data_IF_832947171577
#
_entry.id   IF_832947171577
#
_cell.length_a   1.000
_cell.length_b   1.000
_cell.length_c   1.000
_cell.angle_alpha   90.00
_cell.angle_beta   90.00
_cell.angle_gamma   90.00
#
_symmetry.space_group_name_H-M   'P 1'
#
loop_
_entity.id
_entity.type
_entity.pdbx_description
1 polymer ?
#
# COMPACT_ATOMS: atom_id res chain seq x y z
N UNK A 1 -14.50 -6.38 45.77
CA UNK A 1 -13.69 -6.10 44.45
C UNK A 1 -12.41 -7.18 44.87
N UNK A 2 -12.27 -8.23 44.78
CA UNK A 2 -11.29 -9.33 44.92
C UNK A 2 -10.13 -8.97 43.80
N UNK A 3 -9.27 -8.33 44.02
CA UNK A 3 -8.14 -7.80 43.43
C UNK A 3 -7.28 -9.54 42.96
N UNK A 4 -7.88 -10.33 41.72
CA UNK A 4 -6.93 -11.30 41.70
C UNK A 4 -5.71 -11.22 41.40
N UNK A 5 -4.69 -10.44 42.24
CA UNK A 5 -2.97 -10.88 41.85
C UNK A 5 -2.44 -12.17 40.65
N UNK A 6 -2.11 -11.99 39.65
CA UNK A 6 -1.48 -12.89 38.88
C UNK A 6 -0.11 -13.20 39.00
N UNK A 7 -0.43 -14.08 39.64
CA UNK A 7 0.30 -14.97 39.88
C UNK A 7 1.40 -15.85 39.14
N UNK A 8 1.96 -15.03 38.35
CA UNK A 8 2.73 -16.06 37.56
C UNK A 8 4.60 -16.15 37.75
N UNK A 9 4.54 -17.44 37.87
CA UNK A 9 5.57 -18.53 38.17
C UNK A 9 6.19 -18.42 36.56
N UNK A 10 6.89 -17.95 35.81
CA UNK A 10 7.59 -18.11 34.78
C UNK A 10 9.49 -18.27 35.35
N UNK A 11 10.17 -18.97 34.68
CA UNK A 11 11.91 -18.82 35.02
C UNK A 11 12.01 -18.97 33.23
N UNK A 12 12.97 -18.47 33.13
CA UNK A 12 13.40 -18.36 31.61
C UNK A 12 14.98 -18.85 31.90
N UNK A 13 15.49 -19.68 30.36
CA UNK A 13 16.67 -20.01 30.54
C UNK A 13 17.83 -19.41 29.85
N UNK A 14 19.17 -18.77 30.72
CA UNK A 14 19.69 -17.58 30.24
C UNK A 14 21.46 -18.50 30.07
N UNK A 15 21.73 -18.49 28.98
CA UNK A 15 23.29 -19.16 29.02
C UNK A 15 24.55 -18.08 29.60
N UNK A 16 25.03 -18.75 30.75
CA UNK A 16 26.32 -18.01 31.72
C UNK A 16 27.29 -17.90 30.20
N UNK A 17 28.61 -17.39 31.00
CA UNK A 17 29.72 -16.66 30.10
C UNK A 17 30.19 -17.88 29.40
N UNK A 18 30.57 -19.31 30.52
CA UNK A 18 30.67 -20.29 29.92
C UNK A 18 29.66 -21.52 28.65
N UNK A 19 28.71 -21.18 28.56
CA UNK A 19 27.73 -21.32 27.61
C UNK A 19 26.84 -22.13 28.53
N UNK A 20 26.88 -23.00 29.36
CA UNK A 20 26.24 -23.93 30.68
C UNK A 20 24.60 -22.78 30.28
N UNK A 21 23.31 -23.31 30.61
CA UNK A 21 22.23 -23.17 30.41
C UNK A 21 21.96 -22.99 32.15
N UNK A 22 21.13 -21.92 32.74
CA UNK A 22 20.95 -21.24 34.08
C UNK A 22 19.38 -21.14 34.21
N UNK A 23 18.69 -21.82 34.67
CA UNK A 23 17.24 -21.15 35.24
C UNK A 23 17.04 -20.14 36.06
N UNK A 24 16.41 -18.74 35.68
CA UNK A 24 16.53 -17.59 36.60
C UNK A 24 14.81 -17.18 36.74
N UNK A 25 14.90 -17.14 37.73
CA UNK A 25 13.50 -16.66 37.75
C UNK A 25 13.00 -14.92 36.90
N UNK A 26 12.01 -15.20 36.37
CA UNK A 26 11.69 -13.96 35.28
C UNK A 26 10.82 -12.88 35.52
N UNK A 27 11.77 -12.32 36.38
CA UNK A 27 11.06 -10.90 36.69
C UNK A 27 12.28 -9.77 37.63
N UNK A 28 11.69 -9.01 36.24
CA UNK A 28 11.28 -8.56 35.40
C UNK A 28 12.19 -9.29 34.09
N UNK A 29 10.92 -9.73 33.03
CA UNK A 29 11.28 -10.75 32.41
C UNK A 29 11.94 -9.14 30.91
N UNK A 30 12.89 -10.15 30.90
CA UNK A 30 13.74 -9.28 29.59
C UNK A 30 13.00 -9.48 28.02
N UNK A 31 12.46 -8.14 27.61
CA UNK A 31 11.70 -8.13 26.66
C UNK A 31 12.41 -9.24 25.09
N UNK A 32 13.84 -9.19 25.32
CA UNK A 32 14.89 -9.75 24.04
C UNK A 32 14.43 -11.34 24.23
N UNK A 33 13.81 -12.00 24.83
CA UNK A 33 13.38 -12.87 25.17
C UNK A 33 12.19 -13.56 24.34
N UNK A 34 11.46 -12.65 24.12
CA UNK A 34 10.51 -12.58 23.03
C UNK A 34 10.39 -12.10 21.65
N UNK A 35 11.54 -11.71 21.15
CA UNK A 35 11.69 -10.87 20.37
C UNK A 35 12.96 -12.17 18.78
N UNK A 36 12.35 -12.03 18.23
CA UNK A 36 13.44 -13.18 17.01
C UNK A 36 13.97 -12.25 16.06
N UNK A 37 15.39 -12.16 15.56
CA UNK A 37 15.45 -11.47 14.32
C UNK A 37 15.52 -12.16 13.32
N UNK A 38 15.00 -11.45 12.51
CA UNK A 38 14.77 -11.45 10.78
C UNK A 38 15.36 -10.98 9.76
N UNK A 39 16.15 -11.83 9.20
CA UNK A 39 17.21 -10.79 8.01
C UNK A 39 16.48 -10.52 6.74
N UNK A 40 16.61 -9.33 7.03
CA UNK A 40 16.06 -8.01 6.14
C UNK A 40 17.10 -8.18 5.16
N UNK A 41 16.63 -7.92 3.70
CA UNK A 41 17.26 -7.59 2.55
C UNK A 41 16.72 -6.75 1.36
N UNK A 42 16.91 -6.37 0.34
CA UNK A 42 16.75 -6.15 -0.91
C UNK A 42 17.21 -7.20 -2.12
N UNK A 43 16.61 -7.53 -2.82
CA UNK A 43 17.34 -7.91 -3.90
C UNK A 43 18.32 -7.60 -4.84
N UNK A 44 19.24 -7.94 -5.33
CA UNK A 44 20.86 -7.10 -5.92
C UNK A 44 20.31 -6.55 -7.15
N UNK A 45 19.27 -7.02 -7.61
CA UNK A 45 18.76 -6.45 -9.02
C UNK A 45 17.29 -5.97 -8.69
N UNK A 46 16.62 -4.78 -8.39
CA UNK A 46 15.28 -4.86 -7.76
C UNK A 46 14.14 -5.21 -9.00
N UNK A 47 13.30 -6.00 -8.45
CA UNK A 47 12.02 -5.97 -9.01
C UNK A 47 11.67 -5.50 -8.69
N UNK A 48 10.54 -4.37 -9.33
CA UNK A 48 9.79 -3.52 -9.04
C UNK A 48 8.01 -4.16 -9.23
N UNK A 49 7.12 -4.26 -8.18
CA UNK A 49 5.51 -4.90 -8.37
C UNK A 49 5.23 -3.20 -9.24
N UNK A 50 5.25 -2.46 -8.30
CA UNK A 50 4.58 -1.65 -9.09
C UNK A 50 5.40 -0.07 -9.45
N UNK A 51 4.63 0.83 -10.34
CA UNK A 51 5.26 1.76 -10.78
C UNK A 51 6.55 2.37 -10.26
N UNK A 52 7.50 2.75 -10.37
CA UNK A 52 8.78 3.22 -10.27
C UNK A 52 9.47 4.32 -10.73
N UNK A 53 8.84 4.71 -11.91
CA UNK A 53 9.01 5.85 -12.39
C UNK A 53 9.79 6.88 -11.89
N UNK A 54 11.09 7.25 -11.54
CA UNK A 54 11.90 8.64 -11.09
C UNK A 54 10.87 10.03 -11.59
N UNK A 55 10.88 9.77 -12.73
CA UNK A 55 10.32 11.14 -13.84
C UNK A 55 8.80 11.90 -13.54
N UNK A 56 7.94 10.64 -12.81
CA UNK A 56 6.69 10.93 -12.56
C UNK A 56 6.57 11.22 -11.08
N UNK A 57 5.56 11.84 -10.48
CA UNK A 57 4.87 11.88 -9.69
C UNK A 57 4.34 11.13 -9.09
N UNK A 58 4.48 10.07 -8.05
CA UNK A 58 3.39 8.92 -7.34
C UNK A 58 2.44 9.29 -6.95
N UNK A 59 1.47 8.44 -6.49
CA UNK A 59 0.19 9.26 -5.89
C UNK A 59 0.35 9.20 -4.48
N UNK A 60 -0.55 10.40 -3.89
CA UNK A 60 -0.52 10.58 -2.47
C UNK A 60 -0.79 9.33 -1.61
N UNK A 61 0.10 8.57 -0.35
CA UNK A 61 0.35 7.90 0.17
C UNK A 61 -1.17 8.00 1.18
N UNK A 62 -1.72 7.27 1.67
CA UNK A 62 -2.64 6.86 2.77
C UNK A 62 -2.04 7.45 4.07
N UNK A 63 -3.65 7.82 4.40
CA UNK A 63 -3.29 8.49 5.95
C UNK A 63 -1.89 9.59 5.97
N UNK A 64 -1.87 10.23 5.42
CA UNK A 64 -1.14 11.00 5.71
C UNK A 64 -1.43 12.78 5.59
N UNK A 65 -2.98 13.24 5.81
CA UNK A 65 -3.33 14.01 6.08
C UNK A 65 -2.67 15.47 6.72
N UNK A 66 -1.63 15.13 8.02
CA UNK A 66 -0.79 15.98 8.55
C UNK A 66 0.65 16.18 7.94
N UNK A 67 0.46 15.39 6.86
CA UNK A 67 2.15 16.03 6.08
C UNK A 67 1.69 16.98 4.36
N UNK A 68 0.25 17.02 4.58
CA UNK A 68 -0.34 17.67 3.70
C UNK A 68 -0.64 16.40 2.53
N UNK A 69 -0.53 15.28 2.32
CA UNK A 69 -0.71 14.38 1.29
C UNK A 69 -1.99 13.91 1.41
N UNK A 70 -3.00 14.84 0.60
CA UNK A 70 -4.51 15.02 0.64
C UNK A 70 -4.75 13.69 -0.43
N UNK A 71 -5.51 12.76 -0.40
CA UNK A 71 -5.93 11.64 -1.72
C UNK A 71 -7.69 12.39 -1.96
N UNK A 72 -7.85 13.06 -2.79
CA UNK A 72 -8.79 13.46 -2.83
C UNK A 72 -8.99 13.57 -4.35
N UNK A 73 -10.36 13.85 -5.71
CA UNK A 73 -10.15 14.08 -6.75
C UNK A 73 -9.33 14.73 -7.50
N UNK A 74 -9.22 15.87 -7.11
CA UNK A 74 -8.22 16.83 -7.30
C UNK A 74 -6.90 16.11 -7.59
N UNK A 75 -6.25 15.31 -6.96
CA UNK A 75 -4.80 14.85 -6.33
C UNK A 75 -4.94 12.99 -7.70
N UNK A 76 -6.43 12.67 -7.72
CA UNK A 76 -6.12 11.59 -8.62
C UNK A 76 -6.21 12.27 -10.11
N UNK A 77 -6.88 13.48 -10.56
CA UNK A 77 -6.71 14.52 -11.87
C UNK A 77 -5.17 14.66 -11.87
N UNK A 78 -4.56 15.37 -11.05
CA UNK A 78 -3.26 15.66 -11.26
C UNK A 78 -2.91 14.81 -11.59
N UNK A 79 -2.56 13.83 -11.05
CA UNK A 79 -1.78 12.22 -10.77
C UNK A 79 -1.87 11.68 -12.60
N UNK A 80 -2.96 11.64 -12.68
CA UNK A 80 -3.83 10.83 -14.53
C UNK A 80 -2.89 11.69 -15.31
N UNK A 81 -3.52 13.04 -15.27
CA UNK A 81 -2.51 14.35 -16.27
C UNK A 81 -1.24 14.10 -16.86
N UNK A 82 -0.66 13.29 -15.96
CA UNK A 82 1.20 12.53 -16.04
C UNK A 82 1.16 11.71 -17.14
N UNK A 83 0.09 11.19 -17.75
CA UNK A 83 -0.04 9.97 -18.43
C UNK A 83 -0.26 10.37 -19.73
N UNK A 84 0.24 9.50 -20.57
CA UNK A 84 -0.52 9.83 -22.14
C UNK A 84 -1.81 8.69 -22.35
N UNK A 85 -1.94 9.04 -23.33
CA UNK A 85 -2.74 7.69 -23.45
C UNK A 85 -2.68 6.43 -23.66
N UNK A 86 -1.74 6.11 -24.46
CA UNK A 86 -0.89 5.05 -24.16
C UNK A 86 -0.30 4.40 -22.99
N UNK A 87 -0.43 5.06 -22.07
CA UNK A 87 0.41 4.85 -20.72
C UNK A 87 -0.44 4.47 -19.69
N UNK A 88 -1.36 4.01 -20.34
CA UNK A 88 -2.58 3.51 -19.05
C UNK A 88 -2.24 2.82 -18.03
N UNK A 89 -1.23 1.41 -18.47
CA UNK A 89 -1.16 0.48 -17.92
C UNK A 89 0.72 0.91 -16.65
N UNK A 90 0.88 1.80 -17.14
CA UNK A 90 1.81 2.11 -16.25
C UNK A 90 1.53 3.50 -15.09
N UNK A 91 0.21 4.13 -15.58
CA UNK A 91 -0.60 5.04 -14.71
C UNK A 91 -1.47 4.26 -13.39
N UNK A 92 -1.97 3.11 -13.78
CA UNK A 92 -2.62 2.25 -12.94
C UNK A 92 -1.74 1.57 -11.61
N UNK A 93 -0.53 1.26 -12.37
CA UNK A 93 -0.02 0.02 -11.66
C UNK A 93 0.94 0.65 -10.26
N UNK A 94 -0.07 1.46 -9.77
CA UNK A 94 0.46 2.27 -8.35
C UNK A 94 -0.62 1.82 -7.50
N UNK A 95 -0.09 1.29 -6.60
CA UNK A 95 -0.57 0.86 -5.57
C UNK A 95 -1.88 1.77 -4.70
N UNK A 96 -1.29 3.29 -3.95
CA UNK A 96 -2.21 3.98 -3.34
C UNK A 96 -3.18 4.47 -4.34
N UNK A 97 -3.10 4.33 -5.90
CA UNK A 97 -4.02 4.89 -6.67
C UNK A 97 -4.83 3.60 -6.47
N UNK A 98 -4.75 2.69 -6.80
CA UNK A 98 -5.28 1.39 -6.44
C UNK A 98 -6.49 1.01 -4.96
N UNK A 99 -5.64 1.52 -4.21
CA UNK A 99 -6.08 1.71 -2.86
C UNK A 99 -7.08 2.65 -2.61
N UNK A 100 -7.03 3.71 -3.40
CA UNK A 100 -7.74 5.03 -3.21
C UNK A 100 -9.14 4.68 -4.49
N UNK A 101 -8.76 4.24 -5.40
CA UNK A 101 -10.31 3.73 -6.41
C UNK A 101 -10.99 2.54 -5.78
N UNK A 102 -10.55 1.38 -4.70
CA UNK A 102 -11.26 0.67 -4.41
C UNK A 102 -11.98 1.36 -2.92
N UNK A 103 -11.45 1.82 -2.51
CA UNK A 103 -12.27 2.56 -1.22
C UNK A 103 -13.25 3.85 -1.70
N UNK A 104 -12.71 4.58 -2.85
CA UNK A 104 -13.76 5.88 -2.90
C UNK A 104 -15.16 5.70 -2.99
N UNK A 105 -15.80 6.31 -2.04
CA UNK A 105 -17.08 6.43 -1.83
C UNK A 105 -18.03 6.84 -2.55
N UNK A 106 -17.50 8.16 -3.69
CA UNK A 106 -18.25 9.09 -4.79
C UNK A 106 -18.23 7.40 -6.24
N UNK A 107 -17.29 6.90 -6.31
CA UNK A 107 -17.65 5.77 -7.33
C UNK A 107 -17.42 4.15 -7.01
N UNK A 108 -18.07 3.26 -6.21
CA UNK A 108 -17.53 2.27 -5.64
C UNK A 108 -17.30 1.40 -6.60
N UNK A 109 -15.49 1.32 -7.15
CA UNK A 109 -15.01 0.63 -8.19
C UNK A 109 -14.14 -0.93 -7.76
N UNK A 110 -14.59 -1.24 -6.54
CA UNK A 110 -14.25 -2.27 -5.74
C UNK A 110 -14.56 -3.63 -6.35
N UNK A 111 -16.00 -3.47 -7.60
CA UNK A 111 -16.28 -4.93 -7.52
C UNK A 111 -16.23 -5.06 -9.07
N UNK A 112 -16.05 -4.08 -9.83
CA UNK A 112 -15.51 -4.15 -11.00
C UNK A 112 -13.95 -4.04 -11.31
N UNK A 113 -12.90 -4.04 -10.62
CA UNK A 113 -11.68 -4.28 -10.40
C UNK A 113 -11.10 -5.52 -10.43
N UNK A 114 -12.05 -6.74 -10.39
CA UNK A 114 -11.23 -8.22 -10.56
C UNK A 114 -10.34 -8.25 -11.21
N UNK A 115 -10.67 -8.11 -13.20
CA UNK A 115 -10.00 -8.42 -14.34
C UNK A 115 -8.83 -7.31 -14.20
N UNK A 116 -8.85 -6.17 -13.89
CA UNK A 116 -7.69 -5.26 -13.71
C UNK A 116 -6.56 -5.61 -12.84
N UNK A 117 -7.01 -6.43 -11.33
CA UNK A 117 -6.18 -6.39 -10.50
C UNK A 117 -5.44 -7.96 -11.08
N UNK A 118 -6.20 -8.95 -11.94
CA UNK A 118 -5.98 -10.02 -12.52
C UNK A 118 -4.48 -9.41 -13.91
N UNK A 119 -4.76 -8.57 -14.47
CA UNK A 119 -4.14 -7.96 -15.46
C UNK A 119 -3.16 -7.37 -15.51
N UNK A 120 -2.96 -6.71 -14.22
CA UNK A 120 -1.69 -6.06 -13.20
C UNK A 120 -0.58 -7.47 -12.86
N UNK A 121 -1.77 -8.17 -12.40
CA UNK A 121 -0.93 -9.31 -11.70
C UNK A 121 0.17 -10.08 -12.65
N UNK A 122 -0.36 -10.38 -13.51
CA UNK A 122 -0.01 -11.48 -14.78
C UNK A 122 0.87 -10.12 -15.52
N UNK A 123 1.03 -9.20 -15.92
CA UNK A 123 1.66 -7.73 -16.67
C UNK A 123 0.92 -7.80 -18.21
N UNK A 124 -0.22 -7.99 -18.00
CA UNK A 124 -0.64 -8.17 -19.55
C UNK A 124 -1.29 -7.02 -19.35
N UNK A 125 -0.90 -5.84 -20.26
CA UNK A 125 -1.21 -4.69 -20.87
C UNK A 125 -2.23 -4.40 -21.83
N UNK A 126 -2.76 -5.69 -22.14
CA UNK A 126 -3.61 -5.45 -23.54
C UNK A 126 -5.23 -5.93 -22.72
N UNK A 127 -5.20 -6.67 -21.27
CA UNK A 127 -5.98 -6.45 -20.94
C UNK A 127 -6.08 -5.46 -19.65
N UNK A 128 -5.47 -4.95 -19.25
CA UNK A 128 -5.74 -3.67 -18.60
C UNK A 128 -6.01 -2.12 -19.82
N UNK A 129 -5.97 -2.54 -21.07
CA UNK A 129 -6.21 -1.48 -21.59
C UNK A 129 -7.43 -1.66 -22.20
N UNK A 130 -8.22 -2.82 -22.29
CA UNK A 130 -9.23 -3.22 -22.26
C UNK A 130 -10.28 -3.17 -21.22
N UNK A 131 -9.49 -3.21 -20.21
CA UNK A 131 -10.52 -2.82 -18.99
C UNK A 131 -10.48 -0.82 -19.11
N UNK A 132 -9.74 -0.52 -19.33
CA UNK A 132 -9.83 1.21 -19.21
C UNK A 132 -10.57 1.68 -19.96
N UNK A 133 -11.12 0.89 -21.39
CA UNK A 133 -12.89 0.85 -22.11
C UNK A 133 -14.22 0.42 -21.32
N UNK A 134 -14.14 0.34 -19.82
CA UNK A 134 -15.53 0.01 -19.45
C UNK A 134 -16.06 1.29 -19.20
N UNK A 135 -17.37 0.46 -18.71
CA UNK A 135 -18.12 2.00 -18.72
C UNK A 135 -17.72 2.68 -17.12
N UNK A 136 -17.65 1.89 -16.36
CA UNK A 136 -17.32 1.89 -15.16
C UNK A 136 -16.01 2.90 -14.93
N UNK A 137 -14.99 2.91 -16.09
CA UNK A 137 -13.71 3.54 -16.21
C UNK A 137 -14.13 4.62 -16.62
N UNK A 138 -14.69 4.95 -17.92
CA UNK A 138 -15.23 5.85 -18.55
C UNK A 138 -16.06 7.32 -17.65
N UNK A 139 -16.79 6.72 -16.41
CA UNK A 139 -17.48 7.73 -15.91
C UNK A 139 -16.14 8.42 -14.89
N UNK A 140 -15.20 7.77 -14.53
CA UNK A 140 -14.14 8.72 -13.88
C UNK A 140 -13.42 9.14 -14.78
N UNK A 141 -13.86 8.79 -16.14
CA UNK A 141 -12.44 9.80 -17.14
C UNK A 141 -13.71 11.15 -16.91
N UNK A 142 -14.52 10.89 -17.66
CA UNK A 142 -15.82 11.97 -17.52
C UNK A 142 -16.09 12.92 -16.11
N UNK A 143 -15.67 12.51 -15.26
CA UNK A 143 -15.67 13.52 -14.42
C UNK A 143 -14.68 14.08 -14.36
N UNK A 144 -13.15 13.58 -14.19
CA UNK A 144 -11.94 14.10 -14.41
C UNK A 144 -12.07 15.32 -15.20
N UNK A 145 -12.62 14.71 -16.69
CA UNK A 145 -13.32 16.26 -17.62
C UNK A 145 -13.75 17.03 -17.43
N UNK A 146 -14.70 16.91 -16.77
CA UNK A 146 -15.99 17.42 -16.18
C UNK A 146 -15.15 18.82 -14.81
N UNK A 147 -14.38 18.37 -14.14
CA UNK A 147 -13.67 18.88 -13.18
C UNK A 147 -12.26 19.97 -13.38
N UNK A 148 -11.75 19.65 -14.50
CA UNK A 148 -10.99 20.12 -15.08
C UNK A 148 -11.36 21.92 -15.81
N UNK A 149 -10.58 22.85 -15.46
CA UNK A 149 -11.15 24.40 -16.09
C UNK A 149 -11.27 24.21 -17.19
N UNK A 150 -12.31 25.19 -17.97
CA UNK A 150 -12.02 25.52 -19.08
C UNK A 150 -10.99 26.09 -19.64
N UNK A 151 -9.76 25.78 -20.63
CA UNK A 151 -8.97 26.86 -21.04
C UNK A 151 -9.10 28.33 -21.10
N UNK A 152 -9.13 29.09 -20.42
CA UNK A 152 -8.70 30.11 -19.80
C UNK A 152 -8.65 31.47 -21.29
N UNK A 153 -9.46 31.71 -22.01
CA UNK A 153 -9.18 32.23 -23.75
C UNK A 153 -8.61 33.70 -23.56
#
# INVERSE_FOLDING_TARGET
MVSSSIKLKYCHQEKDTYGNEVSRLGRPLPVEYLLVDVPASTPVTPNYTFNSNPSKQPFPVENRLIDGDIQDFNALNQYLCQFGPSEFFTAINDFHLLLYIATMDMLPMKEYMGPLLQALKNKDTVAAEEWSRSEHWATIEQLIAASSPPPSR
#
